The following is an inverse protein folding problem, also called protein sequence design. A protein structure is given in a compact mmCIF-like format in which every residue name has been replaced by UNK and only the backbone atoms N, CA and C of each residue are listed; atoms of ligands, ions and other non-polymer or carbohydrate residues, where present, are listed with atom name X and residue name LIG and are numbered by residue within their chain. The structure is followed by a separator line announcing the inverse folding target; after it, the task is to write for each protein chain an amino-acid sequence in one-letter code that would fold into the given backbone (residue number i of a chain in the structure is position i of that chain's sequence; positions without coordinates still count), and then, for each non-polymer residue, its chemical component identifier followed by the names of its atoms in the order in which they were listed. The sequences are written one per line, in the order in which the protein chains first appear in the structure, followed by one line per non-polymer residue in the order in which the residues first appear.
data_IF_054491798309
#
_entry.id   IF_054491798309
#
_cell.length_a   1.000
_cell.length_b   1.000
_cell.length_c   1.000
_cell.angle_alpha   90.00
_cell.angle_beta   90.00
_cell.angle_gamma   90.00
#
_symmetry.space_group_name_H-M   'P 1'
#
loop_
_entity.id
_entity.type
_entity.pdbx_description
1 polymer ?
#
# COMPACT_ATOMS: atom_id res chain seq x y z
N UNK A 1 3.58 -6.75 12.68
CA UNK A 1 4.30 -7.16 11.63
C UNK A 1 3.87 -8.37 10.93
N UNK A 2 2.77 -8.47 9.78
CA UNK A 2 3.04 -9.85 9.08
C UNK A 2 3.98 -10.21 8.30
N UNK A 3 5.04 -11.09 8.82
CA UNK A 3 6.55 -11.36 8.05
C UNK A 3 6.87 -12.24 7.31
N UNK A 4 5.32 -12.70 7.02
CA UNK A 4 5.64 -13.89 5.97
C UNK A 4 5.51 -13.63 4.60
N UNK A 5 6.12 -13.46 4.22
CA UNK A 5 5.41 -13.51 2.09
C UNK A 5 5.74 -14.55 1.68
N UNK A 6 5.00 -15.29 1.21
CA UNK A 6 4.43 -16.56 0.87
C UNK A 6 4.59 -16.28 -1.07
N UNK A 7 6.28 -16.64 -1.29
CA UNK A 7 6.47 -16.35 -2.61
C UNK A 7 5.45 -17.30 -3.51
N UNK A 8 5.14 -18.33 -3.27
CA UNK A 8 4.67 -19.47 -4.55
C UNK A 8 2.93 -20.08 -3.73
N UNK A 9 1.98 -20.26 -4.52
CA UNK A 9 0.51 -20.42 -3.88
C UNK A 9 0.65 -21.82 -3.56
N UNK A 10 1.47 -22.50 -3.18
CA UNK A 10 1.26 -23.84 -2.75
C UNK A 10 1.38 -23.92 -0.79
N UNK A 11 2.51 -22.55 -0.61
CA UNK A 11 2.73 -22.25 0.96
C UNK A 11 1.73 -21.60 1.10
N UNK A 12 1.28 -20.87 0.27
CA UNK A 12 -0.66 -19.94 0.75
C UNK A 12 -1.20 -21.39 1.53
N UNK A 13 -1.18 -22.05 0.28
CA UNK A 13 -2.41 -23.58 0.26
C UNK A 13 -1.94 -24.46 1.42
N UNK A 14 -1.16 -24.59 1.78
CA UNK A 14 -0.78 -24.86 3.29
C UNK A 14 -0.63 -24.33 4.64
N UNK A 15 -0.56 -22.91 4.15
CA UNK A 15 -0.83 -22.06 5.33
C UNK A 15 -2.20 -21.99 5.64
N UNK A 16 -3.27 -22.42 4.53
CA UNK A 16 -5.01 -22.14 4.39
C UNK A 16 -5.23 -23.43 5.59
N UNK A 17 -4.44 -24.44 4.84
CA UNK A 17 -4.50 -25.86 4.93
C UNK A 17 -4.64 -25.64 6.78
N UNK A 18 -3.67 -25.41 7.31
CA UNK A 18 -3.05 -25.44 8.13
C UNK A 18 -3.91 -24.03 9.54
N UNK A 19 -3.96 -23.87 8.91
CA UNK A 19 -4.88 -22.63 9.73
C UNK A 19 -6.35 -22.71 9.77
N UNK A 20 -7.12 -22.91 8.90
CA UNK A 20 -8.46 -22.66 8.84
C UNK A 20 -8.99 -24.38 8.39
N UNK A 21 -8.36 -25.68 8.06
CA UNK A 21 -8.27 -26.68 7.75
C UNK A 21 -8.97 -27.01 6.13
N UNK A 22 -9.33 -25.46 5.43
CA UNK A 22 -9.58 -26.12 4.51
C UNK A 22 -8.70 -26.25 3.09
N UNK A 23 -8.86 -26.98 2.16
CA UNK A 23 -7.67 -27.64 1.20
C UNK A 23 -8.31 -26.49 -0.04
N UNK A 24 -7.21 -25.97 -0.71
CA UNK A 24 -7.54 -25.22 -2.03
C UNK A 24 -6.78 -26.19 -3.01
N UNK A 25 -7.12 -26.03 -4.28
CA UNK A 25 -6.30 -26.49 -5.38
C UNK A 25 -5.74 -25.21 -5.70
N UNK A 26 -4.11 -25.53 -6.39
CA UNK A 26 -3.69 -24.28 -7.11
C UNK A 26 -3.91 -23.13 -7.91
N UNK A 27 -4.77 -24.21 -8.66
CA UNK A 27 -5.94 -23.07 -9.71
C UNK A 27 -7.12 -22.54 -8.83
N UNK A 28 -7.58 -23.06 -8.14
CA UNK A 28 -8.87 -22.54 -7.24
C UNK A 28 -7.81 -21.30 -6.39
N UNK A 29 -7.07 -21.43 -6.20
CA UNK A 29 -6.32 -20.58 -5.23
C UNK A 29 -6.35 -19.13 -5.71
N UNK A 30 -5.55 -20.01 -6.80
CA UNK A 30 -5.11 -18.33 -8.07
C UNK A 30 -6.16 -17.77 -8.47
N UNK A 31 -7.43 -18.17 -8.75
CA UNK A 31 -8.86 -17.55 -9.23
C UNK A 31 -9.52 -17.00 -7.89
N UNK A 32 -9.59 -17.31 -6.92
CA UNK A 32 -9.79 -16.31 -5.70
C UNK A 32 -9.10 -15.05 -5.30
N UNK A 33 -7.59 -15.02 -5.24
CA UNK A 33 -7.28 -13.96 -5.43
C UNK A 33 -7.53 -13.20 -6.36
N UNK A 34 -7.70 -13.55 -7.55
CA UNK A 34 -8.09 -12.61 -8.78
C UNK A 34 -9.38 -12.32 -8.34
N UNK A 35 -10.36 -13.23 -7.94
CA UNK A 35 -11.85 -12.30 -7.86
C UNK A 35 -11.60 -11.83 -6.34
N UNK A 36 -10.63 -11.63 -5.99
CA UNK A 36 -10.80 -11.09 -4.28
C UNK A 36 -10.13 -9.02 -4.84
N UNK A 37 -9.67 -9.18 -5.93
CA UNK A 37 -8.58 -8.34 -6.92
C UNK A 37 -7.55 -8.24 -5.77
N UNK A 38 -6.90 -9.20 -4.94
CA UNK A 38 -6.04 -9.09 -4.68
C UNK A 38 -4.48 -8.64 -4.82
N UNK A 39 -4.04 -7.37 -5.27
CA UNK A 39 -2.97 -7.06 -5.77
C UNK A 39 -1.71 -6.82 -4.75
N UNK A 40 -0.67 -7.83 -4.93
CA UNK A 40 0.56 -7.53 -3.81
C UNK A 40 1.39 -6.58 -4.37
N UNK A 41 1.43 -5.37 -4.09
CA UNK A 41 2.48 -4.38 -4.29
C UNK A 41 3.86 -4.69 -3.20
N UNK A 42 4.76 -4.86 -3.19
CA UNK A 42 5.61 -5.38 -2.81
C UNK A 42 6.16 -3.51 -2.02
N UNK A 43 6.44 -3.32 -0.68
CA UNK A 43 6.75 -1.88 -0.63
C UNK A 43 8.06 -1.92 -1.30
N UNK A 44 8.06 -1.16 -1.99
CA UNK A 44 9.49 -0.35 -3.08
C UNK A 44 10.25 0.12 -1.77
N UNK A 45 11.66 -0.37 -1.31
CA UNK A 45 12.25 0.50 -0.62
C UNK A 45 12.58 1.69 -0.43
N UNK A 46 12.73 2.61 0.60
CA UNK A 46 12.86 3.86 1.00
C UNK A 46 13.14 4.32 -0.31
N UNK A 47 12.31 5.48 -0.74
CA UNK A 47 12.50 6.27 -1.59
C UNK A 47 14.02 6.97 -1.80
N UNK A 48 14.56 6.61 -2.62
CA UNK A 48 15.56 7.57 -2.90
C UNK A 48 15.72 8.72 -2.44
N UNK A 49 14.99 9.47 -2.36
CA UNK A 49 14.28 11.05 -2.08
C UNK A 49 14.50 10.95 -0.39
N UNK A 50 14.00 9.64 0.02
CA UNK A 50 13.54 10.40 1.38
C UNK A 50 14.45 10.33 2.14
N UNK A 51 14.10 11.53 3.27
CA UNK A 51 15.06 12.32 4.08
C UNK A 51 14.34 11.95 5.79
N UNK A 52 14.73 11.23 6.46
CA UNK A 52 14.26 11.33 7.68
C UNK A 52 14.02 12.36 8.76
N UNK A 53 15.18 13.17 8.74
CA UNK A 53 15.09 14.58 9.19
C UNK A 53 14.08 15.57 8.60
N UNK A 54 14.01 15.90 7.43
CA UNK A 54 12.88 16.07 6.77
C UNK A 54 11.38 16.11 7.29
N UNK A 55 11.27 13.90 6.96
CA UNK A 55 9.84 14.09 7.68
C UNK A 55 9.99 14.13 8.96
N UNK A 56 10.70 13.87 9.67
CA UNK A 56 10.63 14.24 11.39
C UNK A 56 10.18 15.63 11.88
N UNK A 57 10.85 16.42 10.64
CA UNK A 57 10.79 18.13 11.04
C UNK A 57 8.86 18.49 10.73
N UNK A 58 8.96 17.33 9.59
CA UNK A 58 6.72 18.14 9.25
C UNK A 58 6.28 16.88 9.73
N UNK A 59 6.28 16.31 10.68
CA UNK A 59 5.98 15.29 11.64
C UNK A 59 5.40 16.48 12.79
N UNK A 60 6.51 17.23 13.10
CA UNK A 60 6.20 17.85 14.13
C UNK A 60 5.34 19.15 14.15
N UNK A 61 6.10 20.00 12.68
CA UNK A 61 4.81 21.33 12.51
C UNK A 61 3.35 20.99 12.10
N UNK A 62 3.08 19.38 11.53
CA UNK A 62 1.71 18.81 11.24
C UNK A 62 0.90 18.58 12.54
N UNK A 63 2.15 18.10 13.52
CA UNK A 63 0.82 17.87 14.76
C UNK A 63 0.68 19.10 15.41
N UNK A 64 1.43 20.14 15.35
CA UNK A 64 1.29 21.10 16.19
C UNK A 64 0.27 22.15 15.11
N UNK A 65 0.06 21.85 13.82
CA UNK A 65 -0.63 22.11 12.93
C UNK A 65 -1.95 22.16 13.49
N UNK A 66 -2.16 20.64 13.40
CA UNK A 66 -3.68 19.79 13.68
C UNK A 66 -4.18 20.60 15.32
N UNK A 67 -3.19 20.92 16.36
CA UNK A 67 -3.86 21.43 17.58
C UNK A 67 -4.30 22.78 17.14
N UNK A 68 -3.87 23.48 16.22
CA UNK A 68 -4.41 24.89 16.57
C UNK A 68 -6.14 24.59 15.39
N UNK A 69 -6.04 23.99 14.49
CA UNK A 69 -7.34 24.19 13.67
C UNK A 69 -8.37 23.77 14.72
N UNK A 70 -9.70 24.40 14.20
CA UNK A 70 -11.15 24.29 14.70
C UNK A 70 -12.06 23.65 14.40
N UNK A 71 -12.91 22.61 15.04
CA UNK A 71 -13.76 21.81 14.64
C UNK A 71 -14.22 21.62 13.46
N UNK A 72 -14.55 23.01 12.85
CA UNK A 72 -15.18 22.94 11.81
C UNK A 72 -14.51 23.48 10.90
N UNK A 73 -12.59 23.38 10.31
CA UNK A 73 -11.78 23.53 9.99
C UNK A 73 -10.86 22.19 9.58
N UNK A 74 -10.40 22.26 7.98
CA UNK A 74 -9.96 20.84 7.51
C UNK A 74 -8.72 21.81 7.04
N UNK A 75 -7.57 20.59 7.32
CA UNK A 75 -6.07 20.46 6.60
C UNK A 75 -6.76 19.68 5.12
N UNK A 76 -6.50 20.05 4.13
CA UNK A 76 -6.33 19.82 2.43
C UNK A 76 -5.04 19.54 2.47
N UNK A 77 -4.35 18.24 1.79
CA UNK A 77 -3.54 17.67 1.08
C UNK A 77 -4.26 17.54 -0.67
N UNK A 78 -3.79 18.40 -1.27
CA UNK A 78 -4.39 18.55 -2.79
C UNK A 78 -2.79 18.47 -3.39
N UNK A 79 -2.62 17.29 -4.09
CA UNK A 79 -1.45 17.18 -5.71
C UNK A 79 -1.50 18.19 -6.18
N UNK A 80 -0.50 18.94 -6.40
CA UNK A 80 0.13 19.88 -7.40
C UNK A 80 -0.28 19.04 -8.99
N UNK A 81 -1.26 19.26 -9.28
CA UNK A 81 -1.64 18.50 -10.30
C UNK A 81 -1.33 20.02 -11.36
N UNK A 82 0.26 19.80 -11.92
CA UNK A 82 0.56 20.80 -13.48
C UNK A 82 0.24 20.80 -14.32
N UNK A 83 -0.90 21.37 -14.88
CA UNK A 83 -1.42 20.90 -16.10
C UNK A 83 -0.26 21.44 -17.31
N UNK A 84 0.47 20.50 -17.08
CA UNK A 84 1.51 20.66 -18.48
C UNK A 84 1.38 19.31 -19.07
N UNK A 85 0.84 19.15 -20.12
CA UNK A 85 0.25 18.23 -20.93
C UNK A 85 1.78 17.43 -21.67
N UNK A 86 1.92 15.82 -21.60
CA UNK A 86 0.75 15.49 -22.41
C UNK A 86 0.92 13.56 -22.10
N UNK A 87 -0.06 13.34 -21.98
CA UNK A 87 -0.64 11.72 -22.18
C UNK A 87 0.52 11.35 -23.16
N UNK A 88 1.56 10.55 -22.52
CA UNK A 88 2.06 9.42 -23.43
C UNK A 88 1.37 7.84 -22.95
N UNK A 89 0.01 7.99 -23.48
CA UNK A 89 -0.28 6.14 -22.82
C UNK A 89 0.88 5.59 -23.84
N UNK A 90 1.49 4.50 -23.07
CA UNK A 90 2.21 3.50 -23.16
C UNK A 90 1.74 2.55 -22.43
N UNK A 91 1.19 1.28 -22.92
CA UNK A 91 1.08 0.20 -22.51
C UNK A 91 2.39 -0.82 -22.78
N UNK A 92 2.37 -1.29 -21.78
CA UNK A 92 4.04 -2.15 -20.99
C UNK A 92 3.71 -2.41 -19.87
#
# INVERSE_FOLDING_TARGET
MFDITYLHTHQIAIYIKETFGTSYTISGLNQEVHQHKFSYKKAKGVPHKFDAEKQAEFIAFYEQLKSTVAPDEHILFMDAVHLAQATKITAG
#
